data_IF_731838160791
#
_entry.id   IF_731838160791
#
_cell.length_a   1.000
_cell.length_b   1.000
_cell.length_c   1.000
_cell.angle_alpha   90.00
_cell.angle_beta   90.00
_cell.angle_gamma   90.00
#
_symmetry.space_group_name_H-M   'P 1'
#
loop_
_entity.id
_entity.type
_entity.pdbx_description
1 polymer ?
#
# COMPACT_ATOMS: atom_id res chain seq x y z
N UNK A 1 -31.15 -25.52 -6.97
CA UNK A 1 -29.92 -24.65 -7.03
C UNK A 1 -29.34 -25.06 -5.71
N UNK A 2 -28.60 -26.28 -6.27
CA UNK A 2 -27.68 -26.89 -5.28
C UNK A 2 -26.65 -25.35 -4.88
N UNK A 3 -26.76 -25.64 -3.82
CA UNK A 3 -25.97 -24.75 -2.80
C UNK A 3 -24.40 -25.25 -2.75
N UNK A 4 -23.85 -25.35 -3.74
CA UNK A 4 -22.29 -26.09 -3.56
C UNK A 4 -21.47 -25.21 -2.40
N UNK A 5 -21.26 -25.41 -0.88
CA UNK A 5 -21.03 -25.25 0.01
C UNK A 5 -19.87 -25.02 0.05
N UNK A 6 -18.60 -25.64 -0.70
CA UNK A 6 -17.47 -25.17 -1.06
C UNK A 6 -17.03 -23.78 -1.90
N UNK A 7 -18.25 -23.59 -2.86
CA UNK A 7 -17.48 -22.37 -3.67
C UNK A 7 -17.39 -21.02 -2.69
N UNK A 8 -19.13 -20.92 -2.16
CA UNK A 8 -19.45 -20.03 -1.48
C UNK A 8 -17.67 -19.63 -0.32
N UNK A 9 -17.31 -20.54 -0.04
CA UNK A 9 -16.28 -21.09 0.98
C UNK A 9 -15.23 -20.63 0.24
N UNK A 10 -14.73 -21.16 -1.06
CA UNK A 10 -13.89 -20.41 -1.85
C UNK A 10 -13.52 -19.02 -2.08
N UNK A 11 -14.93 -18.43 -2.35
CA UNK A 11 -14.95 -17.52 -3.13
C UNK A 11 -14.70 -16.27 -1.53
N UNK A 12 -15.32 -16.92 -0.21
CA UNK A 12 -15.52 -15.71 0.77
C UNK A 12 -13.82 -15.50 1.26
N UNK A 13 -13.32 -16.84 1.20
CA UNK A 13 -11.03 -17.40 1.40
C UNK A 13 -10.58 -16.12 0.46
N UNK A 14 -11.29 -16.00 -0.55
CA UNK A 14 -10.78 -15.55 -1.77
C UNK A 14 -10.57 -13.85 -1.18
N UNK A 15 -11.77 -13.59 -0.79
CA UNK A 15 -11.90 -12.00 -0.79
C UNK A 15 -11.21 -11.96 0.48
N UNK A 16 -11.70 -12.32 1.28
CA UNK A 16 -10.92 -12.07 2.62
C UNK A 16 -9.18 -11.99 2.74
N UNK A 17 -8.71 -13.34 1.80
CA UNK A 17 -7.27 -12.98 1.40
C UNK A 17 -6.78 -12.04 0.89
N UNK A 18 -7.55 -11.53 0.27
CA UNK A 18 -7.27 -10.55 -1.09
C UNK A 18 -7.65 -8.82 -0.30
N UNK A 19 -8.63 -8.74 0.70
CA UNK A 19 -8.80 -7.93 1.54
C UNK A 19 -8.14 -7.56 2.53
N UNK A 20 -7.32 -8.66 3.17
CA UNK A 20 -6.38 -8.39 3.71
C UNK A 20 -4.79 -8.23 3.22
N UNK A 21 -4.36 -8.69 2.18
CA UNK A 21 -3.09 -8.52 1.25
C UNK A 21 -3.69 -6.78 1.04
N UNK A 22 -4.88 -6.20 0.80
CA UNK A 22 -4.35 -5.06 -0.20
C UNK A 22 -4.83 -4.15 0.82
N UNK A 23 -5.62 -4.15 1.83
CA UNK A 23 -6.16 -3.43 3.30
C UNK A 23 -5.26 -3.04 4.48
N UNK A 24 -4.25 -4.53 4.54
CA UNK A 24 -3.01 -4.75 5.59
C UNK A 24 -1.86 -4.68 5.18
N UNK A 25 -1.66 -4.98 4.16
CA UNK A 25 -0.13 -4.96 3.17
C UNK A 25 0.35 -3.48 3.06
N UNK A 26 -0.38 -2.29 2.89
CA UNK A 26 0.34 -1.38 2.79
C UNK A 26 0.41 -0.90 4.15
N UNK A 27 -0.50 -0.54 5.35
CA UNK A 27 0.10 -0.82 6.93
C UNK A 27 1.37 -0.97 7.15
N UNK A 28 1.56 -2.81 6.32
CA UNK A 28 2.58 -3.63 7.19
C UNK A 28 4.19 -3.10 5.79
N UNK A 29 4.06 -2.45 4.76
CA UNK A 29 4.95 -1.81 3.88
C UNK A 29 5.03 -0.67 4.98
N UNK A 30 4.51 0.25 5.26
CA UNK A 30 4.99 1.51 5.85
C UNK A 30 5.38 1.26 7.53
N UNK A 31 4.81 0.33 7.91
CA UNK A 31 5.72 -0.48 9.45
C UNK A 31 6.96 -0.49 9.21
N UNK A 32 7.32 -1.60 8.02
CA UNK A 32 8.73 -2.15 7.30
C UNK A 32 9.53 -0.94 7.04
N UNK A 33 9.12 0.35 6.54
CA UNK A 33 9.60 1.28 6.17
C UNK A 33 10.24 2.58 7.39
N UNK A 34 9.38 2.30 8.62
CA UNK A 34 9.25 2.83 9.35
C UNK A 34 10.82 2.52 10.62
N UNK A 35 10.67 0.76 10.52
CA UNK A 35 11.68 -0.51 10.80
C UNK A 35 12.92 0.24 10.64
N UNK A 36 13.30 0.25 8.71
CA UNK A 36 14.11 0.10 8.31
C UNK A 36 14.95 1.64 8.67
N UNK A 37 14.11 2.83 8.34
CA UNK A 37 14.44 3.98 8.90
C UNK A 37 14.46 4.42 10.33
N UNK A 38 14.15 3.68 10.90
CA UNK A 38 14.81 3.87 12.55
C UNK A 38 16.19 2.64 12.53
N UNK A 39 16.84 2.28 12.09
CA UNK A 39 17.60 1.34 11.52
C UNK A 39 18.37 2.26 11.25
N UNK A 40 18.64 2.94 10.14
CA UNK A 40 19.52 3.75 9.84
C UNK A 40 19.80 5.22 10.45
N UNK A 41 18.85 5.68 11.20
CA UNK A 41 18.85 7.04 12.07
C UNK A 41 20.23 7.28 12.92
N UNK A 42 20.37 5.97 13.66
CA UNK A 42 21.86 6.01 14.75
C UNK A 42 21.21 6.19 15.77
N UNK A 43 21.68 5.92 17.17
CA UNK A 43 21.23 5.93 18.38
C UNK A 43 22.05 7.12 18.79
N UNK A 44 21.39 7.99 20.03
CA UNK A 44 21.79 9.19 20.63
C UNK A 44 23.08 8.90 21.31
N UNK A 45 23.94 7.37 21.56
CA UNK A 45 24.33 6.67 22.34
C UNK A 45 25.90 6.24 21.43
N UNK A 46 25.96 6.89 20.48
CA UNK A 46 26.96 6.59 19.66
C UNK A 46 27.20 5.43 18.50
N UNK A 47 26.20 5.05 18.07
CA UNK A 47 26.33 4.30 16.99
C UNK A 47 26.31 4.94 15.26
N UNK A 48 27.05 4.34 15.09
CA UNK A 48 27.23 5.01 13.61
C UNK A 48 26.43 5.10 12.46
N UNK A 49 25.81 6.24 11.94
CA UNK A 49 24.49 6.26 11.45
C UNK A 49 24.39 6.01 9.99
N UNK A 50 23.97 4.10 9.65
CA UNK A 50 23.71 3.92 8.41
C UNK A 50 22.23 4.50 7.34
N UNK A 51 23.23 5.84 6.50
CA UNK A 51 22.43 6.14 5.62
C UNK A 51 21.56 5.73 4.61
N UNK A 52 22.36 4.12 4.22
CA UNK A 52 21.96 3.45 3.17
C UNK A 52 20.34 2.84 3.27
N UNK A 53 20.41 2.61 5.20
CA UNK A 53 18.94 2.16 6.01
C UNK A 53 17.67 2.91 5.73
N UNK A 54 18.26 4.54 6.10
CA UNK A 54 17.18 5.41 6.01
C UNK A 54 16.77 5.26 5.03
N UNK A 55 17.96 5.45 3.73
CA UNK A 55 17.19 5.90 2.19
C UNK A 55 16.56 4.38 1.57
N UNK A 56 16.70 3.65 2.30
CA UNK A 56 15.60 2.38 2.03
C UNK A 56 14.55 2.04 2.73
N UNK A 57 14.42 2.88 3.64
CA UNK A 57 13.01 3.24 4.43
C UNK A 57 11.86 4.30 3.34
N UNK A 58 12.34 5.43 2.94
CA UNK A 58 12.31 6.50 2.31
C UNK A 58 11.21 5.97 0.81
N UNK A 59 12.29 4.62 0.67
CA UNK A 59 11.56 4.12 -0.73
C UNK A 59 10.73 3.44 -0.63
N UNK A 60 10.24 2.52 1.06
CA UNK A 60 8.94 2.06 1.12
C UNK A 60 7.98 3.16 0.91
N UNK A 61 8.44 3.57 1.71
CA UNK A 61 7.46 5.04 1.88
C UNK A 61 6.78 5.73 1.01
N UNK A 62 7.97 5.93 -0.55
CA UNK A 62 7.20 6.33 -1.70
C UNK A 62 6.94 5.64 -2.10
N UNK A 63 6.99 4.23 -2.16
CA UNK A 63 5.79 2.73 -2.61
C UNK A 63 4.56 3.19 -2.28
N UNK A 64 4.38 3.28 -0.62
CA UNK A 64 3.02 3.08 -0.17
C UNK A 64 2.01 4.59 -0.31
N UNK A 65 3.22 5.91 -0.47
CA UNK A 65 1.99 7.12 -1.16
C UNK A 65 1.84 6.61 -2.83
N UNK A 66 2.91 6.23 -3.23
CA UNK A 66 2.09 5.56 -4.98
C UNK A 66 1.34 5.39 -5.06
N UNK A 67 1.32 3.96 -4.04
CA UNK A 67 0.40 2.97 -4.48
C UNK A 67 -1.14 3.85 -3.99
N UNK A 68 -1.21 4.42 -2.77
CA UNK A 68 -2.39 5.21 -2.32
C UNK A 68 -2.99 6.38 -3.22
N UNK A 69 -1.81 7.10 -3.86
CA UNK A 69 -2.47 7.96 -4.71
C UNK A 69 -3.05 7.38 -6.09
N UNK A 70 -2.19 6.02 -6.33
CA UNK A 70 -2.58 5.47 -7.67
C UNK A 70 -4.12 4.90 -7.43
N UNK A 71 -4.55 4.55 -6.43
CA UNK A 71 -5.79 3.68 -5.96
C UNK A 71 -6.94 4.94 -5.99
N UNK A 72 -6.39 6.00 -4.94
CA UNK A 72 -7.21 7.38 -4.74
C UNK A 72 -7.46 8.03 -6.60
N UNK A 73 -6.88 8.04 -7.80
CA UNK A 73 -7.09 8.85 -8.73
C UNK A 73 -7.61 7.68 -9.16
N UNK A 74 -7.37 6.12 -9.23
CA UNK A 74 -8.50 5.21 -10.03
C UNK A 74 -9.92 5.57 -9.60
N UNK A 75 -10.26 5.41 -8.19
CA UNK A 75 -11.47 5.38 -7.79
C UNK A 75 -12.18 6.63 -8.43
N UNK A 76 -11.37 7.19 -8.29
CA UNK A 76 -11.75 9.09 -8.87
C UNK A 76 -11.96 9.41 -10.20
N UNK A 77 -11.39 8.66 -10.81
CA UNK A 77 -11.19 9.08 -12.29
C UNK A 77 -12.47 9.56 -13.02
N UNK A 78 -13.56 9.16 -12.63
CA UNK A 78 -14.65 9.13 -13.45
C UNK A 78 -15.43 10.96 -13.07
N UNK A 79 -14.81 11.06 -11.88
CA UNK A 79 -15.55 12.11 -10.83
C UNK A 79 -14.35 13.46 -11.28
N UNK A 80 -12.84 13.11 -11.52
CA UNK A 80 -11.94 14.38 -12.50
C UNK A 80 -12.61 14.29 -13.40
N UNK A 81 -12.72 13.30 -14.37
CA UNK A 81 -13.21 13.61 -15.67
C UNK A 81 -14.36 14.71 -16.33
N UNK A 82 -15.21 14.77 -14.97
CA UNK A 82 -16.89 14.89 -15.24
C UNK A 82 -16.22 16.27 -14.50
N UNK A 83 -15.45 17.40 -12.84
CA UNK A 83 -15.80 17.84 -12.19
C UNK A 83 -14.31 19.14 -13.02
N UNK A 84 -13.52 18.25 -13.35
CA UNK A 84 -11.80 18.80 -13.67
C UNK A 84 -11.90 18.67 -15.23
N UNK A 85 -12.06 17.88 -16.13
CA UNK A 85 -11.90 17.66 -17.21
C UNK A 85 -10.84 16.87 -17.84
N UNK A 86 -10.07 16.29 -16.53
CA UNK A 86 -9.08 15.90 -16.25
C UNK A 86 -9.02 14.18 -16.75
N UNK A 87 -8.98 13.95 -17.54
CA UNK A 87 -8.80 12.03 -18.44
C UNK A 87 -7.44 11.14 -17.80
N UNK A 88 -7.42 10.67 -16.98
CA UNK A 88 -6.63 9.69 -16.32
C UNK A 88 -6.63 8.54 -16.57
N UNK A 89 -5.61 7.75 -16.75
CA UNK A 89 -5.48 6.41 -17.31
C UNK A 89 -6.02 6.33 -18.66
N UNK A 90 -6.32 6.63 -19.40
CA UNK A 90 -6.97 6.53 -20.93
C UNK A 90 -8.50 6.30 -20.79
N UNK A 91 -9.54 7.09 -21.62
CA UNK A 91 -11.00 7.07 -21.01
C UNK A 91 -11.16 6.19 -21.21
#
# INVERSE_FOLDING_TARGET
MDIIWSDIALAAGRVLLVGAVFGAGLPALFALGLRLHAAGAGDLDGVERRPAFTVLGYVLFAIVVAAVVTGVLWITRSSLHHYLGISLFGA
#
